data_IF_066218687739
#
_entry.id   IF_066218687739
#
_cell.length_a   1.000
_cell.length_b   1.000
_cell.length_c   1.000
_cell.angle_alpha   90.00
_cell.angle_beta   90.00
_cell.angle_gamma   90.00
#
_symmetry.space_group_name_H-M   'P 1'
#
loop_
_entity.id
_entity.type
_entity.pdbx_description
1 polymer ?
#
# COMPACT_ATOMS: atom_id res chain seq x y z
N UNK A 1 3.94 -14.53 -32.66
CA UNK A 1 5.05 -14.00 -31.22
C UNK A 1 4.87 -12.64 -30.95
N UNK A 2 3.93 -12.28 -30.01
CA UNK A 2 4.18 -10.34 -29.31
C UNK A 2 5.66 -10.67 -28.26
N UNK A 3 6.37 -9.74 -29.18
CA UNK A 3 7.68 -9.46 -28.82
C UNK A 3 7.77 -8.50 -27.35
N UNK A 4 7.61 -8.97 -26.51
CA UNK A 4 7.45 -7.47 -25.06
C UNK A 4 8.67 -6.57 -25.49
N UNK A 5 8.17 -5.43 -24.71
CA UNK A 5 9.37 -4.33 -25.06
C UNK A 5 10.21 -4.76 -23.78
N UNK A 6 11.82 -4.07 -24.08
CA UNK A 6 12.60 -4.35 -23.09
C UNK A 6 11.87 -3.91 -21.30
N UNK A 7 11.28 -2.63 -21.60
CA UNK A 7 10.80 -2.39 -20.24
C UNK A 7 9.47 -3.73 -19.58
N UNK A 8 8.84 -4.49 -20.33
CA UNK A 8 8.03 -5.18 -20.02
C UNK A 8 8.98 -6.38 -19.64
N UNK A 9 10.12 -7.06 -20.56
CA UNK A 9 11.45 -7.74 -19.81
C UNK A 9 11.86 -7.39 -18.23
N UNK A 10 12.03 -6.31 -18.20
CA UNK A 10 13.01 -6.07 -17.08
C UNK A 10 12.09 -5.99 -15.93
N UNK A 11 10.55 -5.12 -16.21
CA UNK A 11 9.51 -5.87 -15.39
C UNK A 11 9.48 -7.06 -14.70
N UNK A 12 9.20 -8.13 -15.46
CA UNK A 12 9.11 -9.40 -15.42
C UNK A 12 10.19 -10.14 -15.02
N UNK A 13 11.40 -9.72 -15.34
CA UNK A 13 12.48 -10.60 -14.55
C UNK A 13 12.95 -9.90 -13.08
N UNK A 14 12.36 -8.54 -12.88
CA UNK A 14 12.46 -7.81 -11.42
C UNK A 14 11.63 -8.68 -10.57
N UNK A 15 10.13 -8.92 -10.78
CA UNK A 15 9.14 -9.52 -10.00
C UNK A 15 9.75 -11.22 -10.00
N UNK A 16 10.14 -11.66 -11.24
CA UNK A 16 10.41 -13.18 -10.93
C UNK A 16 11.82 -13.14 -9.84
N UNK A 17 12.67 -11.99 -10.10
CA UNK A 17 13.89 -12.29 -8.75
C UNK A 17 13.49 -11.88 -7.70
N UNK A 18 12.47 -11.18 -7.23
CA UNK A 18 11.92 -10.69 -5.27
C UNK A 18 10.71 -12.47 -5.51
N UNK A 19 10.37 -12.75 -6.25
CA UNK A 19 9.83 -14.31 -6.27
C UNK A 19 10.72 -15.20 -5.89
N UNK A 20 12.28 -15.35 -6.66
CA UNK A 20 13.25 -16.24 -6.46
C UNK A 20 14.09 -16.00 -5.09
N UNK A 21 14.28 -14.80 -4.91
CA UNK A 21 15.28 -14.64 -3.90
C UNK A 21 14.41 -14.15 -2.57
N UNK A 22 12.86 -14.75 -2.43
CA UNK A 22 12.00 -15.52 -1.50
C UNK A 22 12.74 -15.55 0.14
N UNK A 23 12.00 -14.36 0.90
CA UNK A 23 11.62 -14.20 2.20
C UNK A 23 12.35 -12.26 2.30
N UNK A 24 12.12 -11.34 2.12
CA UNK A 24 12.85 -10.43 2.64
C UNK A 24 12.44 -10.55 4.10
N UNK A 25 13.27 -10.00 4.78
CA UNK A 25 12.94 -10.06 6.37
C UNK A 25 11.60 -9.61 6.76
N UNK A 26 10.78 -8.97 6.05
CA UNK A 26 9.41 -8.24 5.93
C UNK A 26 8.64 -9.28 5.50
N UNK A 27 8.98 -10.28 4.89
CA UNK A 27 7.72 -11.21 4.90
C UNK A 27 7.69 -11.58 3.19
N UNK A 28 6.80 -12.07 2.62
CA UNK A 28 6.22 -12.67 1.01
C UNK A 28 5.84 -11.56 0.36
N UNK A 29 5.99 -11.28 -0.78
CA UNK A 29 5.87 -10.38 -1.29
C UNK A 29 3.99 -10.63 -1.92
N UNK A 30 3.41 -9.54 -1.71
CA UNK A 30 1.78 -9.84 -1.87
C UNK A 30 1.26 -8.60 -3.10
N UNK A 31 1.47 -9.52 -4.10
CA UNK A 31 0.57 -8.48 -5.39
C UNK A 31 -0.64 -7.65 -5.13
N UNK A 32 -1.72 -8.38 -4.17
CA UNK A 32 -2.78 -7.57 -4.04
C UNK A 32 -2.82 -6.66 -2.85
N UNK A 33 -1.69 -6.58 -1.96
CA UNK A 33 -1.73 -5.30 -1.14
C UNK A 33 -0.59 -4.16 -2.43
N UNK A 34 -0.39 -4.41 -3.00
CA UNK A 34 0.63 -3.46 -4.04
C UNK A 34 -1.04 -3.11 -5.15
N UNK A 35 -1.51 -3.90 -5.63
CA UNK A 35 -2.48 -3.32 -6.31
C UNK A 35 -3.63 -2.68 -5.62
N UNK A 36 -3.76 -3.07 -4.32
CA UNK A 36 -5.07 -2.11 -3.33
C UNK A 36 -4.44 -0.70 -3.44
N UNK A 37 -3.34 -0.55 -2.87
CA UNK A 37 -1.88 0.78 -2.64
C UNK A 37 -2.21 1.23 -3.51
N UNK A 38 -2.26 1.12 -5.08
CA UNK A 38 -2.07 1.86 -6.24
C UNK A 38 -3.73 2.35 -6.34
N UNK A 39 -4.66 1.78 -6.24
CA UNK A 39 -5.77 1.56 -6.25
C UNK A 39 -6.12 3.21 -5.26
N UNK A 40 -6.07 2.99 -3.84
CA UNK A 40 -6.18 3.29 -2.65
C UNK A 40 -5.32 4.78 -3.54
N UNK A 41 -4.46 5.27 -3.88
CA UNK A 41 -3.61 6.49 -3.92
C UNK A 41 -4.32 7.45 -5.63
N UNK A 42 -4.95 6.40 -6.16
CA UNK A 42 -5.80 7.06 -7.53
C UNK A 42 -7.14 8.08 -6.23
N UNK A 43 -7.37 7.97 -4.95
CA UNK A 43 -8.59 8.01 -4.61
C UNK A 43 -7.84 9.75 -4.30
N UNK A 44 -8.91 10.45 -3.52
CA UNK A 44 -8.70 12.33 -3.35
C UNK A 44 -8.17 11.77 -1.84
N UNK A 45 -7.34 12.75 -1.43
CA UNK A 45 -7.13 12.08 0.09
C UNK A 45 -8.49 13.54 0.55
N UNK A 46 -9.01 12.79 1.42
CA UNK A 46 -10.49 13.76 2.32
C UNK A 46 -9.58 14.73 3.56
N UNK A 47 -7.92 14.35 4.16
CA UNK A 47 -7.16 14.82 4.86
C UNK A 47 -5.80 15.14 4.32
N UNK A 48 -5.20 15.78 4.62
CA UNK A 48 -3.74 16.49 4.78
C UNK A 48 -3.60 16.52 5.99
N UNK A 49 -2.74 15.96 6.57
CA UNK A 49 -1.84 16.11 7.54
C UNK A 49 -1.03 17.18 7.42
N UNK A 50 -0.40 18.14 8.75
CA UNK A 50 0.66 18.86 8.20
C UNK A 50 1.73 18.40 9.36
N UNK A 51 1.07 18.15 10.56
CA UNK A 51 1.72 17.84 11.87
C UNK A 51 2.17 16.05 12.42
N UNK A 52 2.66 15.24 12.64
CA UNK A 52 2.34 14.00 13.76
C UNK A 52 1.53 14.13 14.34
N UNK A 53 1.44 15.16 15.37
CA UNK A 53 0.55 15.71 16.20
C UNK A 53 -0.88 15.49 15.90
N UNK A 54 -1.13 16.27 14.87
CA UNK A 54 -2.27 16.12 14.23
C UNK A 54 -3.19 14.96 13.67
N UNK A 55 -2.40 14.14 13.09
CA UNK A 55 -2.89 13.01 12.72
C UNK A 55 -3.07 11.95 13.77
N UNK A 56 -2.33 11.68 15.21
CA UNK A 56 -2.51 11.43 16.21
C UNK A 56 -3.99 11.80 16.90
N UNK A 57 -4.10 13.20 17.34
CA UNK A 57 -4.94 13.37 17.63
C UNK A 57 -6.16 13.11 17.09
N UNK A 58 -6.30 13.23 15.50
CA UNK A 58 -7.40 12.27 14.86
C UNK A 58 -7.87 11.06 14.97
N UNK A 59 -6.49 10.52 15.49
CA UNK A 59 -6.77 8.80 15.46
C UNK A 59 -7.51 8.82 16.84
N UNK A 60 -7.72 9.29 17.75
CA UNK A 60 -7.85 8.93 19.27
C UNK A 60 -8.97 9.82 18.97
N UNK A 61 -9.72 10.81 18.52
CA UNK A 61 -10.87 11.43 18.38
C UNK A 61 -11.72 9.71 17.56
N UNK A 62 -11.57 9.16 16.15
CA UNK A 62 -11.83 8.60 15.50
C UNK A 62 -12.46 7.30 16.64
N UNK A 63 -11.29 6.82 17.54
CA UNK A 63 -11.45 6.24 18.81
C UNK A 63 -12.48 6.45 19.51
N UNK A 64 -12.86 7.06 19.76
CA UNK A 64 -14.10 7.68 20.91
C UNK A 64 -15.40 7.60 20.14
N UNK A 65 -15.20 8.18 19.14
CA UNK A 65 -16.46 7.99 18.39
C UNK A 65 -17.18 7.24 17.50
N UNK A 66 -16.18 5.89 17.70
CA UNK A 66 -16.10 4.25 17.60
C UNK A 66 -17.26 3.54 18.32
N UNK A 67 -16.38 4.07 19.76
CA UNK A 67 -17.23 3.72 21.32
C UNK A 67 -18.22 3.82 21.36
N UNK A 68 -18.71 5.28 20.72
CA UNK A 68 -20.06 5.93 21.44
C UNK A 68 -20.92 5.08 20.65
N UNK A 69 -20.80 4.73 19.58
CA UNK A 69 -22.00 4.01 18.32
C UNK A 69 -21.86 3.00 18.85
N UNK A 70 -21.40 2.26 19.59
CA UNK A 70 -21.27 1.01 19.86
C UNK A 70 -21.73 0.36 21.37
N UNK A 71 -21.98 1.52 22.10
CA UNK A 71 -22.99 1.67 23.58
C UNK A 71 -24.25 2.13 23.02
#
# INVERSE_FOLDING_TARGET
>A
MNQLTLEQEVSLLRSAVIGLIGRDKEGEYRPEFVEETFAALAEKPEFVFSSPEEFLARLETKKKTEKVKRA
#
